data_IF_216084517959
#
_entry.id   IF_216084517959
#
_cell.length_a   1.000
_cell.length_b   1.000
_cell.length_c   1.000
_cell.angle_alpha   90.00
_cell.angle_beta   90.00
_cell.angle_gamma   90.00
#
_symmetry.space_group_name_H-M   'P 1'
#
loop_
_entity.id
_entity.type
_entity.pdbx_description
1 polymer ?
#
# COMPACT_ATOMS: atom_id res chain seq x y z
N UNK A 1 -0.18 2.61 -16.21
CA UNK A 1 0.36 1.11 -15.74
C UNK A 1 -0.76 0.77 -15.73
N UNK A 2 -0.47 -1.32 -16.10
CA UNK A 2 -2.00 -2.06 -15.62
C UNK A 2 -1.41 -2.28 -14.23
N UNK A 3 -2.89 -3.04 -13.24
CA UNK A 3 -2.57 -3.35 -12.56
C UNK A 3 -1.31 -4.20 -11.98
N UNK A 4 -0.82 -5.41 -12.78
CA UNK A 4 0.01 -6.19 -13.46
C UNK A 4 1.61 -5.75 -13.59
N UNK A 5 1.63 -4.72 -14.20
CA UNK A 5 2.79 -4.19 -14.18
C UNK A 5 3.01 -3.32 -12.65
N UNK A 6 1.52 -3.04 -12.00
CA UNK A 6 1.95 -2.18 -10.39
C UNK A 6 2.42 -3.44 -9.79
N UNK A 7 1.94 -4.86 -9.74
CA UNK A 7 2.75 -5.58 -9.24
C UNK A 7 4.15 -6.09 -9.27
N UNK A 8 4.27 -6.65 -10.65
CA UNK A 8 5.59 -6.41 -10.87
C UNK A 8 6.37 -5.70 -10.80
N UNK A 9 6.48 -4.29 -10.69
CA UNK A 9 7.19 -3.29 -10.05
C UNK A 9 7.33 -3.21 -8.51
N UNK A 10 6.23 -3.42 -7.53
CA UNK A 10 6.07 -4.16 -6.23
C UNK A 10 7.65 -4.87 -6.11
N UNK A 11 6.97 -6.28 -6.60
CA UNK A 11 7.91 -7.24 -6.64
C UNK A 11 9.71 -7.06 -6.59
N UNK A 12 9.65 -6.14 -7.62
CA UNK A 12 11.13 -5.73 -8.01
C UNK A 12 11.23 -4.31 -6.81
N UNK A 13 10.79 -3.86 -6.41
CA UNK A 13 11.00 -2.80 -5.23
C UNK A 13 11.30 -3.04 -3.62
N UNK A 14 10.28 -4.22 -3.39
CA UNK A 14 10.28 -4.83 -1.81
C UNK A 14 12.01 -4.76 -1.65
N UNK A 15 12.82 -5.28 -2.22
CA UNK A 15 14.25 -5.53 -1.76
C UNK A 15 14.55 -4.33 -1.49
N UNK A 16 14.60 -2.94 -1.70
CA UNK A 16 14.87 -1.60 -1.70
C UNK A 16 14.46 -1.38 -0.02
N UNK A 17 13.54 -2.06 0.37
CA UNK A 17 12.45 -1.31 1.64
C UNK A 17 13.45 -1.30 2.87
N UNK A 18 13.81 -0.78 3.83
CA UNK A 18 14.03 -0.35 4.63
C UNK A 18 13.66 -1.16 6.04
N UNK A 19 13.58 -2.11 7.27
CA UNK A 19 13.15 -2.84 7.79
C UNK A 19 11.76 -2.16 8.60
N UNK A 20 11.04 -3.04 8.45
CA UNK A 20 9.97 -2.63 8.69
C UNK A 20 8.57 -1.70 7.80
N UNK A 21 9.32 -1.30 6.87
CA UNK A 21 8.76 -0.57 5.99
C UNK A 21 8.00 -1.69 5.07
N UNK A 22 6.76 -1.32 4.25
CA UNK A 22 6.56 -2.20 3.13
C UNK A 22 5.46 -1.11 2.21
N UNK A 23 4.98 -2.00 1.27
CA UNK A 23 4.72 -1.30 0.15
C UNK A 23 2.49 -2.04 -0.29
N UNK A 24 1.41 -1.24 -0.75
CA UNK A 24 0.60 -1.72 -1.25
C UNK A 24 0.22 -1.01 -2.31
N UNK A 25 -0.85 -1.17 -2.87
CA UNK A 25 -1.23 -0.65 -4.23
C UNK A 25 -2.29 -0.03 -4.02
N UNK A 26 -2.97 0.86 -4.09
CA UNK A 26 -4.17 1.95 -3.87
C UNK A 26 -4.74 2.74 -5.43
N UNK A 27 -5.52 3.85 -4.81
CA UNK A 27 -6.37 4.75 -5.61
C UNK A 27 -5.46 5.48 -5.98
N UNK A 28 -4.59 6.36 -7.17
CA UNK A 28 -3.97 7.47 -7.39
C UNK A 28 -4.79 8.99 -6.77
N UNK A 29 -6.12 8.57 -6.81
CA UNK A 29 -6.71 9.47 -6.44
C UNK A 29 -7.15 9.47 -4.71
N UNK A 30 -6.68 10.68 -4.19
CA UNK A 30 -6.39 10.43 -2.42
C UNK A 30 -7.93 10.94 -2.42
N UNK A 31 -8.99 11.29 -2.60
CA UNK A 31 -10.23 11.57 -2.33
C UNK A 31 -10.83 9.83 -2.02
N UNK A 32 -10.42 9.03 -2.93
CA UNK A 32 -10.76 7.14 -2.48
C UNK A 32 -10.11 6.75 -1.82
N UNK A 33 -8.58 7.16 -1.40
CA UNK A 33 -7.75 6.73 -0.78
C UNK A 33 -8.55 6.08 0.60
N UNK A 34 -8.54 7.21 1.56
CA UNK A 34 -9.26 6.64 2.76
C UNK A 34 -10.45 5.78 2.54
N UNK A 35 -11.14 5.52 1.66
CA UNK A 35 -12.55 4.31 1.75
C UNK A 35 -11.85 3.29 1.38
N UNK A 36 -10.67 3.49 0.74
CA UNK A 36 -10.15 2.17 0.04
C UNK A 36 -9.57 1.14 1.01
N UNK A 37 -8.70 2.03 1.85
CA UNK A 37 -8.02 1.80 3.12
C UNK A 37 -9.19 1.12 4.05
N UNK A 38 -10.24 2.15 4.53
CA UNK A 38 -11.39 1.60 5.29
C UNK A 38 -12.00 -0.03 4.63
N UNK A 39 -11.40 -0.16 3.26
CA UNK A 39 -12.62 -1.41 2.88
C UNK A 39 -11.54 -2.30 2.76
N UNK A 40 -10.07 -2.34 2.66
CA UNK A 40 -8.95 -3.02 2.64
C UNK A 40 -9.08 -3.74 4.02
N UNK A 41 -8.77 -3.00 4.76
CA UNK A 41 -9.39 -3.13 6.97
C UNK A 41 -10.49 -4.03 6.89
N UNK A 42 -11.82 -3.74 6.23
CA UNK A 42 -12.91 -4.15 6.27
C UNK A 42 -12.93 -6.16 5.64
N UNK A 43 -11.92 -6.11 4.65
CA UNK A 43 -11.78 -7.45 4.12
C UNK A 43 -10.52 -8.21 4.30
N UNK A 44 -9.63 -7.70 5.09
CA UNK A 44 -8.49 -8.53 5.69
C UNK A 44 -8.72 -9.20 6.94
N UNK A 45 -8.93 -10.66 6.77
CA UNK A 45 -9.20 -11.68 7.41
C UNK A 45 -9.29 -11.13 8.95
N UNK A 46 -9.86 -11.19 9.46
CA UNK A 46 -9.96 -10.66 11.46
C UNK A 46 -9.43 -11.24 12.35
N UNK A 47 -8.86 -11.81 12.28
CA UNK A 47 -7.82 -12.09 13.53
C UNK A 47 -8.47 -11.33 14.95
N UNK A 48 -9.61 -11.24 15.54
CA UNK A 48 -10.10 -11.35 16.26
C UNK A 48 -9.15 -10.08 17.69
N UNK A 49 -8.47 -10.16 17.81
CA UNK A 49 -7.32 -9.44 18.67
C UNK A 49 -6.37 -8.49 17.39
N UNK A 50 -7.12 -7.25 16.99
CA UNK A 50 -6.89 -6.01 16.54
C UNK A 50 -5.97 -6.05 14.98
N UNK A 51 -6.74 -6.35 14.09
CA UNK A 51 -6.29 -5.43 12.51
C UNK A 51 -5.67 -4.67 12.54
N UNK A 52 -4.65 -4.03 12.71
CA UNK A 52 -3.83 -3.12 12.30
C UNK A 52 -3.80 -2.78 10.69
N UNK A 53 -3.72 -1.46 10.71
CA UNK A 53 -4.00 -0.84 9.16
C UNK A 53 -2.53 -2.01 8.22
N UNK A 54 -1.17 -2.32 9.36
CA UNK A 54 -0.17 -2.32 8.60
C UNK A 54 -0.74 -4.48 8.08
N UNK A 55 -1.45 -4.91 8.84
CA UNK A 55 -1.84 -6.09 8.59
C UNK A 55 -2.46 -5.96 7.65
N UNK A 56 -3.60 -5.28 7.68
CA UNK A 56 -4.57 -5.33 6.58
C UNK A 56 -3.99 -4.75 5.21
N UNK A 57 -2.99 -4.07 4.86
CA UNK A 57 -2.74 -3.04 3.80
C UNK A 57 -1.50 -4.16 3.52
N UNK A 58 -0.64 -4.94 4.36
CA UNK A 58 0.36 -6.30 3.66
C UNK A 58 -0.57 -7.47 3.01
N UNK A 59 -2.12 -7.89 3.10
CA UNK A 59 -2.90 -8.56 2.93
C UNK A 59 -3.08 -8.30 1.50
N UNK A 60 -2.23 -9.14 0.60
CA UNK A 60 -2.69 -9.18 -1.43
C UNK A 60 -3.90 -8.88 -1.31
N UNK A 61 -4.12 -10.17 -1.13
CA UNK A 61 -6.41 -10.39 -1.31
C UNK A 61 -7.14 -9.63 -1.13
N UNK A 62 -7.05 -9.00 -0.10
CA UNK A 62 -7.40 -8.09 0.65
C UNK A 62 -7.21 -6.61 -0.06
N UNK A 63 -5.82 -6.32 -0.57
CA UNK A 63 -5.90 -5.05 -0.80
C UNK A 63 -6.46 -5.82 -3.03
N UNK A 64 -6.35 -6.37 -3.36
CA UNK A 64 -6.62 -6.75 -4.87
C UNK A 64 -8.13 -7.06 -4.69
N UNK A 65 -8.71 -7.16 -3.87
CA UNK A 65 -10.55 -7.29 -3.71
C UNK A 65 -11.09 -6.09 -2.86
N UNK A 66 -10.24 -5.27 -2.38
CA UNK A 66 -10.53 -3.51 -2.71
C UNK A 66 -10.44 -2.93 -3.76
N UNK A 67 -9.95 -3.43 -4.45
CA UNK A 67 -9.05 -2.62 -5.67
C UNK A 67 -10.14 -2.88 -6.53
N UNK A 68 -10.97 -4.14 -6.67
CA UNK A 68 -11.67 -4.95 -8.02
C UNK A 68 -13.23 -4.44 -7.58
N UNK A 69 -13.23 -3.21 -6.25
CA UNK A 69 -14.43 -2.53 -5.64
C UNK A 69 -14.75 -1.02 -6.29
N UNK A 70 -13.21 -0.85 -6.94
CA UNK A 70 -13.11 0.98 -7.40
C UNK A 70 -13.86 0.99 -8.88
N UNK A 71 -14.20 1.63 -9.80
CA UNK A 71 -14.32 2.02 -11.13
C UNK A 71 -13.33 1.71 -11.91
N UNK A 72 -13.75 0.77 -13.32
CA UNK A 72 -12.93 0.59 -14.21
C UNK A 72 -12.22 1.38 -14.72
N UNK A 73 -12.30 2.72 -14.38
CA UNK A 73 -11.12 3.89 -15.26
C UNK A 73 -10.40 4.29 -14.09
N UNK A 74 -10.42 3.76 -12.68
CA UNK A 74 -9.46 4.30 -11.30
C UNK A 74 -7.72 3.91 -11.38
N UNK A 75 -7.16 5.06 -11.46
CA UNK A 75 -6.05 4.40 -11.53
C UNK A 75 -4.94 4.39 -10.45
N UNK A 76 -4.10 3.69 -10.20
CA UNK A 76 -3.77 2.89 -9.24
C UNK A 76 -1.98 3.04 -9.44
N UNK A 77 -1.39 3.46 -7.90
CA UNK A 77 -0.08 3.12 -8.15
C UNK A 77 0.48 2.51 -7.29
N UNK A 78 1.85 2.66 -6.48
CA UNK A 78 2.49 2.43 -5.09
C UNK A 78 2.41 2.68 -4.65
N UNK A 79 2.09 2.70 -3.38
CA UNK A 79 2.91 3.57 -2.02
C UNK A 79 3.18 2.85 -1.26
N UNK A 80 4.05 3.67 0.08
CA UNK A 80 5.26 2.94 0.45
C UNK A 80 4.74 3.61 2.19
N UNK A 81 4.51 2.72 3.22
CA UNK A 81 4.35 2.88 4.45
C UNK A 81 5.55 2.73 5.15
N UNK A 82 5.72 3.61 6.02
CA UNK A 82 6.67 4.02 7.02
C UNK A 82 6.59 3.37 7.91
N UNK A 83 6.71 1.90 8.48
CA UNK A 83 6.41 1.15 9.22
C UNK A 83 6.19 0.94 10.43
N UNK A 84 7.62 2.29 11.02
CA UNK A 84 7.47 2.40 12.89
C UNK A 84 6.62 3.52 13.19
N UNK A 85 6.32 4.60 11.56
CA UNK A 85 5.74 5.52 12.33
C UNK A 85 4.24 4.68 12.44
N UNK A 86 3.86 3.65 11.31
CA UNK A 86 2.46 3.12 11.73
C UNK A 86 2.42 1.99 13.43
N UNK A 87 3.33 1.60 13.76
CA UNK A 87 3.54 1.29 15.42
C UNK A 87 2.83 2.04 15.84
N UNK A 88 3.30 3.57 16.20
CA UNK A 88 3.05 4.73 16.93
C UNK A 88 1.25 4.83 16.47
N UNK A 89 1.05 4.16 15.55
CA UNK A 89 -0.92 4.33 15.44
C UNK A 89 -1.09 5.56 14.34
N UNK A 90 -0.07 5.73 13.46
CA UNK A 90 -0.11 6.96 12.61
C UNK A 90 0.30 6.39 11.33
N UNK A 91 -0.55 6.37 10.24
CA UNK A 91 -0.39 5.80 9.03
C UNK A 91 0.28 6.92 8.09
N UNK A 92 1.80 6.60 8.11
CA UNK A 92 2.27 7.87 7.29
C UNK A 92 2.78 6.78 5.96
N UNK A 93 2.65 7.47 4.69
CA UNK A 93 2.68 6.91 3.30
C UNK A 93 3.37 7.76 2.66
N UNK A 94 4.17 7.46 1.61
CA UNK A 94 4.80 8.69 0.14
C UNK A 94 4.53 7.50 -0.74
N UNK A 95 4.96 7.80 -2.13
CA UNK A 95 5.63 7.70 -2.95
C UNK A 95 6.74 6.83 -3.22
N UNK A 96 7.08 5.69 -4.50
CA UNK A 96 8.01 5.34 -4.99
C UNK A 96 9.04 6.01 -4.90
N UNK A 97 8.83 7.05 -5.72
CA UNK A 97 9.77 8.12 -5.99
C UNK A 97 10.30 9.25 -4.95
N UNK A 98 9.12 9.49 -3.84
CA UNK A 98 9.60 10.06 -2.71
C UNK A 98 10.34 9.67 -1.34
N UNK A 99 10.41 8.38 -1.71
CA UNK A 99 10.62 7.23 -1.07
C UNK A 99 12.07 7.08 -1.32
N UNK A 100 12.51 6.76 -2.78
CA UNK A 100 13.64 6.96 -2.85
C UNK A 100 14.33 7.81 -2.97
N UNK A 101 13.77 9.24 -3.27
CA UNK A 101 14.81 10.47 -3.07
C UNK A 101 15.31 10.53 -1.42
N UNK A 102 14.06 10.42 -0.51
CA UNK A 102 14.41 10.13 0.88
C UNK A 102 15.49 9.40 1.41
N UNK A 103 15.91 8.16 0.74
CA UNK A 103 16.65 7.48 0.81
C UNK A 103 17.95 7.23 0.32
N UNK A 104 17.60 7.99 -0.63
CA UNK A 104 19.00 7.85 -1.58
C UNK A 104 18.94 6.78 -2.58
N UNK A 105 18.18 6.08 -2.95
CA UNK A 105 18.03 5.11 -3.59
C UNK A 105 18.12 4.91 -5.13
N UNK A 106 18.85 4.10 -5.75
CA UNK A 106 18.93 4.09 -7.43
C UNK A 106 17.76 2.88 -8.03
N UNK A 107 16.51 3.37 -8.10
CA UNK A 107 15.32 2.60 -8.61
C UNK A 107 14.77 2.71 -9.77
N UNK A 108 14.40 3.57 -9.94
CA UNK A 108 13.94 4.36 -11.13
C UNK A 108 14.77 4.93 -12.35
#
# INVERSE_FOLDING_TARGET
MTLQELIDLKVRFEPYLNDGDYTFIGPNDLNLLSGFIANVNFLAPANFFATTFGNSLRNQDAVLMALSQLQSHTQFRIFVVLGDMEKSGVLIHSTIEEYCNRNKIEFL
#
